data_IF_805609142529
#
_entry.id   IF_805609142529
#
_cell.length_a   1.000
_cell.length_b   1.000
_cell.length_c   1.000
_cell.angle_alpha   90.00
_cell.angle_beta   90.00
_cell.angle_gamma   90.00
#
_symmetry.space_group_name_H-M   'P 1'
#
loop_
_entity.id
_entity.type
_entity.pdbx_description
1 polymer ?
#
# COMPACT_ATOMS: atom_id res chain seq x y z
N UNK A 1 40.03 -29.30 -28.97
CA UNK A 1 39.50 -27.78 -28.61
C UNK A 1 38.12 -27.98 -28.60
N UNK A 2 37.45 -27.19 -27.50
CA UNK A 2 35.91 -27.35 -27.14
C UNK A 2 35.84 -26.07 -27.25
N UNK A 3 34.76 -25.20 -27.07
CA UNK A 3 34.68 -23.68 -26.88
C UNK A 3 33.38 -23.23 -27.97
N UNK A 4 33.36 -21.38 -27.53
CA UNK A 4 32.19 -20.95 -28.30
C UNK A 4 32.69 -19.81 -28.92
N UNK A 5 31.87 -19.28 -29.83
CA UNK A 5 32.30 -18.60 -31.14
C UNK A 5 30.87 -17.44 -30.88
N UNK A 6 30.83 -16.28 -31.91
CA UNK A 6 29.85 -15.40 -31.98
C UNK A 6 28.64 -16.31 -32.33
N UNK A 7 27.64 -15.58 -32.51
CA UNK A 7 26.52 -16.24 -32.95
C UNK A 7 26.06 -16.69 -34.56
N UNK A 8 25.69 -17.66 -35.06
CA UNK A 8 25.19 -17.79 -36.71
C UNK A 8 26.96 -17.93 -37.70
N UNK A 9 28.01 -18.41 -37.27
CA UNK A 9 28.77 -18.91 -37.96
C UNK A 9 28.45 -20.73 -38.05
N UNK A 10 28.50 -20.64 -39.31
CA UNK A 10 28.66 -22.18 -40.03
C UNK A 10 30.18 -22.69 -40.37
N UNK A 11 30.32 -23.82 -40.17
CA UNK A 11 31.14 -24.36 -40.05
C UNK A 11 32.28 -23.85 -41.30
N UNK A 12 32.02 -24.00 -42.48
CA UNK A 12 32.45 -22.93 -43.77
C UNK A 12 33.35 -21.83 -43.82
N UNK A 13 32.57 -20.86 -42.27
CA UNK A 13 33.00 -19.65 -42.23
C UNK A 13 34.27 -19.91 -41.47
N UNK A 14 34.15 -20.57 -40.56
CA UNK A 14 35.39 -20.76 -39.49
C UNK A 14 36.70 -21.62 -39.94
N UNK A 15 36.33 -22.67 -41.37
CA UNK A 15 37.51 -22.73 -41.91
C UNK A 15 37.92 -22.18 -42.87
N UNK A 16 37.15 -20.92 -42.79
CA UNK A 16 37.41 -19.99 -44.07
C UNK A 16 38.38 -18.92 -43.08
N UNK A 17 38.03 -18.58 -42.10
CA UNK A 17 38.87 -18.19 -40.86
C UNK A 17 40.30 -18.28 -41.12
N UNK A 18 40.35 -19.81 -40.58
CA UNK A 18 41.72 -20.55 -40.32
C UNK A 18 42.54 -20.41 -42.23
N UNK A 19 41.51 -20.92 -42.99
CA UNK A 19 42.60 -20.76 -44.00
C UNK A 19 42.90 -19.40 -44.49
N UNK A 20 42.37 -18.43 -44.57
CA UNK A 20 42.51 -17.09 -44.65
C UNK A 20 43.97 -16.33 -44.51
N UNK A 21 43.98 -16.65 -42.79
CA UNK A 21 44.86 -16.47 -42.43
C UNK A 21 46.19 -17.31 -42.60
N UNK A 22 46.22 -18.57 -42.41
CA UNK A 22 47.31 -19.10 -42.92
C UNK A 22 46.82 -20.34 -44.16
N UNK A 23 46.99 -20.60 -45.27
CA UNK A 23 46.79 -21.21 -46.37
C UNK A 23 47.00 -22.60 -46.18
N UNK A 24 48.62 -22.60 -45.61
CA UNK A 24 49.57 -23.89 -45.33
C UNK A 24 48.68 -24.57 -44.13
N UNK A 25 48.06 -24.13 -43.21
CA UNK A 25 48.16 -24.96 -42.59
C UNK A 25 46.66 -26.30 -42.51
N UNK A 26 47.18 -27.63 -42.20
CA UNK A 26 46.68 -28.73 -43.11
C UNK A 26 46.60 -29.75 -41.27
N UNK A 27 45.66 -30.64 -41.65
CA UNK A 27 45.44 -31.60 -40.47
C UNK A 27 44.59 -31.10 -39.47
N UNK A 28 43.72 -30.03 -39.29
CA UNK A 28 42.27 -29.55 -38.36
C UNK A 28 40.90 -30.05 -39.24
N UNK A 29 39.97 -30.66 -38.59
CA UNK A 29 38.81 -30.42 -38.73
C UNK A 29 37.50 -29.43 -37.41
N UNK A 30 37.02 -28.47 -37.81
CA UNK A 30 36.01 -27.58 -37.30
C UNK A 30 34.41 -28.29 -37.70
N UNK A 31 34.04 -28.69 -36.54
CA UNK A 31 32.33 -29.20 -36.22
C UNK A 31 31.52 -27.99 -35.51
N UNK A 32 30.53 -27.54 -35.98
CA UNK A 32 29.57 -27.14 -34.95
C UNK A 32 28.54 -27.42 -34.41
N UNK A 33 28.56 -27.36 -33.55
CA UNK A 33 27.63 -28.51 -32.43
C UNK A 33 26.27 -27.83 -32.28
N UNK A 34 26.30 -26.65 -32.45
CA UNK A 34 25.16 -26.11 -32.26
C UNK A 34 25.08 -24.47 -32.43
N UNK A 35 24.26 -24.11 -32.61
CA UNK A 35 24.01 -22.41 -33.15
C UNK A 35 23.04 -21.79 -32.33
N UNK A 36 23.13 -20.88 -31.25
CA UNK A 36 21.94 -20.20 -30.46
C UNK A 36 21.89 -18.77 -30.84
N UNK A 37 20.96 -18.07 -30.50
CA UNK A 37 21.14 -16.92 -30.95
C UNK A 37 22.33 -15.94 -30.18
N UNK A 38 22.57 -15.79 -29.04
CA UNK A 38 23.96 -15.54 -28.22
C UNK A 38 25.15 -16.04 -28.65
N UNK A 39 25.59 -17.54 -28.84
CA UNK A 39 26.48 -18.58 -29.65
C UNK A 39 26.44 -18.97 -30.16
N UNK A 40 27.82 -19.66 -31.03
CA UNK A 40 27.69 -20.87 -31.26
C UNK A 40 28.63 -22.23 -30.95
N UNK A 41 28.44 -23.55 -30.13
CA UNK A 41 28.96 -24.09 -30.27
C UNK A 41 29.81 -24.62 -30.76
N UNK A 42 31.29 -24.84 -30.88
CA UNK A 42 32.12 -25.46 -32.01
C UNK A 42 33.46 -26.44 -31.21
N UNK A 43 33.40 -27.69 -31.95
CA UNK A 43 34.87 -28.63 -31.78
C UNK A 43 35.66 -28.45 -32.57
N UNK A 44 36.88 -28.11 -32.51
CA UNK A 44 38.15 -28.17 -33.38
C UNK A 44 39.07 -29.37 -33.08
N UNK A 45 39.49 -30.34 -33.87
CA UNK A 45 40.08 -31.39 -33.42
C UNK A 45 41.25 -30.54 -34.81
N UNK A 46 42.43 -30.95 -34.08
CA UNK A 46 43.86 -30.54 -34.55
C UNK A 46 44.83 -31.28 -34.54
N UNK A 47 46.04 -31.57 -35.74
CA UNK A 47 47.40 -32.73 -34.88
C UNK A 47 47.80 -31.40 -34.09
N UNK A 48 48.59 -32.03 -33.09
CA UNK A 48 49.10 -31.52 -32.10
C UNK A 48 50.48 -30.33 -32.63
N UNK A 49 51.00 -30.52 -33.45
CA UNK A 49 51.87 -29.26 -34.15
C UNK A 49 51.47 -28.41 -34.66
N UNK A 50 50.63 -27.71 -34.73
CA UNK A 50 49.02 -27.43 -35.83
C UNK A 50 48.14 -26.42 -34.65
N UNK A 51 48.23 -27.11 -33.65
CA UNK A 51 46.75 -26.64 -32.68
C UNK A 51 46.80 -25.45 -31.65
N UNK A 52 48.32 -25.16 -31.22
CA UNK A 52 48.23 -23.48 -30.79
C UNK A 52 48.09 -22.56 -31.65
N UNK A 53 48.52 -23.18 -33.27
CA UNK A 53 48.48 -21.78 -34.00
C UNK A 53 46.85 -21.73 -34.92
N UNK A 54 46.18 -22.87 -34.37
CA UNK A 54 44.44 -22.93 -34.60
C UNK A 54 43.75 -22.10 -33.62
N UNK A 55 44.52 -22.40 -32.40
CA UNK A 55 43.92 -21.76 -31.36
C UNK A 55 44.03 -20.70 -31.52
N UNK A 56 44.92 -19.66 -31.58
CA UNK A 56 45.36 -18.42 -31.82
C UNK A 56 44.45 -17.39 -33.03
N UNK A 57 44.14 -18.26 -34.20
CA UNK A 57 43.85 -17.87 -35.37
C UNK A 57 42.22 -17.64 -34.72
N UNK A 58 41.94 -19.01 -34.04
CA UNK A 58 40.06 -18.69 -33.42
C UNK A 58 39.56 -18.08 -32.51
N UNK A 59 41.07 -17.35 -31.66
CA UNK A 59 40.87 -16.82 -30.82
C UNK A 59 40.82 -15.25 -31.06
N UNK A 60 41.28 -14.84 -32.14
CA UNK A 60 41.06 -13.18 -33.09
C UNK A 60 40.06 -13.47 -33.68
N UNK A 61 39.17 -14.23 -34.05
CA UNK A 61 37.69 -14.57 -34.01
C UNK A 61 36.75 -14.74 -33.28
N UNK A 62 36.72 -14.16 -31.76
CA UNK A 62 35.97 -14.67 -30.88
C UNK A 62 35.92 -15.82 -30.34
N UNK A 63 36.62 -16.75 -30.54
CA UNK A 63 36.75 -18.26 -29.56
C UNK A 63 36.74 -18.48 -28.29
N UNK A 64 36.01 -18.26 -27.38
CA UNK A 64 36.33 -18.74 -25.83
C UNK A 64 36.10 -20.32 -25.94
N UNK A 65 37.29 -20.81 -25.28
CA UNK A 65 37.75 -21.87 -24.76
C UNK A 65 36.75 -22.27 -23.18
N UNK A 66 36.10 -23.42 -23.17
CA UNK A 66 35.25 -24.02 -22.28
C UNK A 66 36.78 -24.22 -21.21
N UNK A 67 36.27 -23.14 -19.78
CA UNK A 67 37.47 -23.52 -18.67
C UNK A 67 37.42 -24.55 -17.43
N UNK A 68 35.64 -25.49 -18.25
CA UNK A 68 35.01 -26.20 -17.38
C UNK A 68 35.36 -27.72 -17.85
N UNK A 69 36.20 -28.34 -16.77
CA UNK A 69 36.53 -29.70 -16.88
C UNK A 69 35.64 -30.57 -16.49
N UNK A 70 34.64 -31.54 -16.88
CA UNK A 70 34.34 -32.31 -16.04
C UNK A 70 34.40 -33.53 -16.39
N UNK A 71 34.71 -34.87 -15.62
CA UNK A 71 35.15 -35.97 -15.74
C UNK A 71 33.59 -36.74 -15.86
N UNK A 72 32.62 -36.51 -16.09
CA UNK A 72 31.27 -36.72 -16.34
C UNK A 72 30.76 -36.03 -18.18
N UNK A 73 30.60 -37.44 -18.35
CA UNK A 73 29.77 -36.99 -19.74
C UNK A 73 28.25 -36.01 -19.58
N UNK A 74 28.25 -35.28 -20.52
CA UNK A 74 26.81 -34.34 -20.55
C UNK A 74 25.59 -34.74 -19.88
N UNK A 75 25.60 -36.03 -20.68
CA UNK A 75 24.25 -37.11 -20.31
C UNK A 75 24.27 -37.28 -18.54
N UNK A 76 25.01 -38.10 -18.20
CA UNK A 76 25.33 -38.20 -16.96
C UNK A 76 25.30 -37.13 -15.70
N UNK A 77 25.96 -35.69 -16.59
CA UNK A 77 25.53 -34.72 -15.40
C UNK A 77 24.37 -33.98 -15.70
N UNK A 78 23.35 -34.23 -16.97
CA UNK A 78 22.22 -33.62 -16.97
C UNK A 78 21.05 -34.59 -16.35
N UNK A 79 21.41 -36.28 -16.20
CA UNK A 79 21.11 -37.08 -15.44
C UNK A 79 20.64 -37.06 -14.07
N UNK A 80 22.17 -36.86 -13.55
CA UNK A 80 22.30 -36.44 -11.98
C UNK A 80 21.63 -35.15 -11.68
N UNK A 81 21.40 -33.88 -12.35
CA UNK A 81 20.81 -33.20 -12.21
C UNK A 81 19.33 -32.89 -12.11
N UNK A 82 19.01 -33.77 -13.00
CA UNK A 82 17.45 -34.54 -12.92
C UNK A 82 17.40 -34.66 -11.60
N UNK A 83 17.90 -35.78 -11.15
CA UNK A 83 17.72 -36.73 -9.93
C UNK A 83 17.59 -35.75 -8.87
N UNK A 84 18.63 -34.72 -8.83
CA UNK A 84 19.16 -33.63 -7.57
C UNK A 84 17.68 -32.84 -7.54
N UNK A 85 16.91 -32.19 -8.68
CA UNK A 85 15.67 -31.47 -9.06
C UNK A 85 14.56 -32.51 -8.37
N UNK A 86 14.75 -33.74 -8.44
CA UNK A 86 13.08 -34.14 -7.75
C UNK A 86 13.54 -34.41 -6.61
N UNK A 87 14.70 -34.71 -6.34
CA UNK A 87 15.16 -35.16 -4.62
C UNK A 87 14.74 -33.51 -3.41
N UNK A 88 15.05 -32.31 -4.21
CA UNK A 88 14.64 -31.18 -4.10
C UNK A 88 13.36 -30.93 -3.98
N UNK A 89 12.34 -31.18 -4.79
CA UNK A 89 10.87 -31.02 -5.36
C UNK A 89 10.34 -31.61 -4.09
N UNK A 90 10.59 -33.46 -4.16
CA UNK A 90 10.15 -34.10 -2.40
C UNK A 90 10.56 -33.43 -1.49
N UNK A 91 11.80 -33.06 -1.19
CA UNK A 91 11.70 -32.21 0.06
C UNK A 91 11.17 -30.87 -0.19
N UNK A 92 10.97 -29.91 -0.92
CA UNK A 92 9.90 -29.21 -0.82
C UNK A 92 8.50 -29.30 -0.30
N UNK A 93 7.99 -30.27 -0.59
CA UNK A 93 6.83 -30.90 -0.35
C UNK A 93 6.50 -31.54 0.61
N UNK A 94 7.51 -32.24 1.37
CA UNK A 94 7.79 -32.74 2.84
C UNK A 94 7.61 -31.25 3.39
N UNK A 95 8.21 -30.59 2.92
CA UNK A 95 8.89 -28.95 4.11
C UNK A 95 7.48 -28.13 3.91
N UNK A 96 6.39 -28.41 3.06
CA UNK A 96 5.15 -28.03 3.27
C UNK A 96 4.29 -28.44 3.72
N UNK A 97 4.09 -30.09 3.76
CA UNK A 97 3.43 -30.34 4.28
C UNK A 97 3.42 -30.08 5.96
N UNK A 98 4.55 -30.40 6.49
CA UNK A 98 5.46 -30.44 7.41
C UNK A 98 4.48 -28.74 8.41
N UNK A 99 4.63 -28.03 7.26
CA UNK A 99 4.26 -26.36 7.66
C UNK A 99 2.81 -26.33 8.13
N UNK A 100 2.06 -27.23 7.00
CA UNK A 100 0.55 -27.23 6.96
C UNK A 100 0.18 -28.12 8.54
N UNK A 101 0.85 -29.00 8.82
CA UNK A 101 0.90 -29.75 10.08
C UNK A 101 0.78 -28.91 10.95
N UNK A 102 1.37 -27.36 11.30
CA UNK A 102 1.65 -26.61 12.13
C UNK A 102 0.57 -26.00 12.42
N UNK A 103 -0.51 -25.58 11.00
CA UNK A 103 -1.22 -24.35 10.60
C UNK A 103 -2.51 -24.42 12.40
N UNK A 104 -2.56 -25.46 12.82
CA UNK A 104 -3.27 -25.11 14.00
C UNK A 104 -1.98 -24.20 15.11
N UNK A 105 -1.42 -24.48 15.36
CA UNK A 105 -0.41 -23.93 16.46
C UNK A 105 -0.09 -22.21 16.16
N UNK A 106 -0.33 -21.32 14.44
CA UNK A 106 -0.52 -20.80 14.03
C UNK A 106 -0.78 -19.54 15.03
N UNK A 107 -2.46 -19.46 15.70
CA UNK A 107 -3.10 -19.04 16.93
C UNK A 107 -2.36 -18.75 18.38
N UNK A 108 -1.82 -19.97 18.51
CA UNK A 108 -1.10 -19.98 19.60
C UNK A 108 0.20 -18.89 19.45
N UNK A 109 0.85 -19.08 18.85
CA UNK A 109 2.42 -18.18 18.04
C UNK A 109 2.05 -17.10 18.15
N UNK A 110 0.58 -16.84 17.69
CA UNK A 110 -0.04 -15.35 17.10
C UNK A 110 -0.07 -14.76 19.16
N UNK A 111 -1.13 -15.68 19.81
CA UNK A 111 -0.97 -15.13 20.93
C UNK A 111 0.16 -15.23 21.73
N UNK A 112 1.13 -15.57 21.74
CA UNK A 112 2.26 -16.18 22.85
C UNK A 112 3.23 -14.68 22.41
N UNK A 113 3.16 -14.32 20.89
CA UNK A 113 3.95 -13.33 20.54
C UNK A 113 3.15 -12.00 20.71
N UNK A 114 2.02 -11.87 20.86
CA UNK A 114 1.45 -10.39 21.49
C UNK A 114 1.13 -10.34 22.97
N UNK A 115 1.57 -11.38 23.60
CA UNK A 115 1.86 -11.64 25.04
C UNK A 115 3.19 -11.29 25.73
N UNK A 116 4.23 -11.66 24.64
CA UNK A 116 5.13 -10.78 25.06
C UNK A 116 5.78 -9.31 24.23
N UNK A 117 5.00 -8.78 23.15
CA UNK A 117 4.77 -7.72 22.75
C UNK A 117 4.39 -6.62 24.05
N UNK A 118 3.44 -7.02 24.49
CA UNK A 118 2.76 -6.58 25.63
C UNK A 118 3.70 -6.30 26.93
N UNK A 119 4.44 -7.20 27.11
CA UNK A 119 5.07 -7.35 28.60
C UNK A 119 6.20 -6.29 27.55
N UNK A 120 6.85 -6.71 26.96
CA UNK A 120 8.18 -5.69 26.42
C UNK A 120 7.81 -4.51 26.64
N UNK A 121 6.66 -3.98 25.85
CA UNK A 121 6.17 -2.60 26.07
C UNK A 121 6.04 -2.43 26.99
N UNK A 122 5.13 -2.71 28.20
CA UNK A 122 5.19 -2.00 29.82
C UNK A 122 6.61 -2.78 30.39
N UNK A 123 7.82 -3.29 30.27
CA UNK A 123 8.73 -3.05 30.50
C UNK A 123 9.80 -2.02 29.83
N UNK A 124 9.27 -1.63 28.59
CA UNK A 124 10.45 -0.54 28.12
C UNK A 124 9.18 0.96 28.88
N UNK A 125 7.94 1.11 28.96
CA UNK A 125 7.63 2.40 29.94
C UNK A 125 8.22 2.12 31.45
N UNK A 126 8.31 0.91 31.95
CA UNK A 126 8.76 1.13 33.38
C UNK A 126 10.30 1.73 33.26
N UNK A 127 11.10 1.24 32.19
CA UNK A 127 12.31 1.95 31.99
C UNK A 127 12.85 3.47 32.17
N UNK A 128 11.60 4.20 31.81
CA UNK A 128 11.62 5.53 31.44
C UNK A 128 10.68 6.63 32.01
N UNK A 129 10.35 5.60 33.47
CA UNK A 129 9.64 6.12 34.35
C UNK A 129 10.64 6.65 35.26
N UNK A 130 10.13 7.57 35.85
CA UNK A 130 11.18 8.35 37.11
C UNK A 130 10.93 7.80 38.36
N UNK A 131 11.71 6.80 38.91
CA UNK A 131 12.17 5.40 40.04
C UNK A 131 12.93 6.37 41.11
N UNK A 132 12.66 5.60 42.21
CA UNK A 132 13.43 5.35 43.43
C UNK A 132 13.53 4.21 43.81
N UNK A 133 14.33 3.23 44.50
CA UNK A 133 14.33 2.06 45.11
C UNK A 133 12.92 0.98 45.75
N UNK A 134 11.89 2.07 45.73
CA UNK A 134 10.67 1.98 46.59
C UNK A 134 9.42 2.00 46.17
N UNK A 135 9.61 3.38 45.06
CA UNK A 135 8.56 4.43 44.39
C UNK A 135 8.44 4.41 43.05
N UNK A 136 7.70 4.85 42.24
CA UNK A 136 8.08 5.44 41.02
C UNK A 136 6.82 6.54 40.99
N UNK A 137 6.77 7.48 39.57
CA UNK A 137 5.98 8.23 39.58
C UNK A 137 5.41 8.05 38.02
N UNK A 138 4.65 8.37 37.95
CA UNK A 138 3.76 8.30 36.44
C UNK A 138 2.76 10.06 36.28
N UNK A 139 3.22 10.32 35.43
CA UNK A 139 2.16 11.52 34.93
C UNK A 139 1.57 11.19 33.50
N UNK A 140 0.64 11.67 33.52
CA UNK A 140 -0.59 11.61 32.13
C UNK A 140 -1.81 12.51 31.83
N UNK A 141 -2.19 12.45 30.84
CA UNK A 141 -3.53 13.27 31.01
C UNK A 141 -5.16 12.16 30.64
N UNK A 142 -5.84 12.86 31.87
CA UNK A 142 -7.11 12.33 31.88
C UNK A 142 -8.10 13.06 31.12
N UNK A 143 -9.30 13.24 31.00
CA UNK A 143 -9.89 14.34 30.72
C UNK A 143 -10.92 14.46 32.00
N UNK A 144 -10.95 15.93 31.73
CA UNK A 144 -11.67 16.51 33.19
C UNK A 144 -12.94 15.73 34.12
N UNK A 145 -13.71 15.32 32.74
CA UNK A 145 -14.73 14.36 33.45
C UNK A 145 -14.93 13.17 34.21
N UNK A 146 -13.55 12.47 33.80
CA UNK A 146 -13.53 11.37 34.53
C UNK A 146 -12.24 11.18 35.13
N UNK A 147 -11.58 12.55 35.63
CA UNK A 147 -10.41 12.48 36.36
C UNK A 147 -11.11 12.08 37.89
N UNK A 148 -12.33 12.57 38.56
CA UNK A 148 -12.66 12.06 40.07
C UNK A 148 -12.65 10.12 39.88
N UNK A 149 -13.14 10.03 38.42
CA UNK A 149 -13.64 8.60 38.50
C UNK A 149 -12.06 7.67 38.69
N UNK A 150 -11.13 8.44 37.63
CA UNK A 150 -9.32 7.60 37.22
C UNK A 150 -8.96 7.59 38.94
N UNK A 151 -8.70 8.71 39.80
CA UNK A 151 -8.63 9.00 40.87
C UNK A 151 -9.07 7.58 41.74
N UNK A 152 -10.49 8.11 42.10
CA UNK A 152 -11.42 6.45 42.77
C UNK A 152 -11.19 5.34 42.52
N UNK A 153 -10.74 5.04 41.28
CA UNK A 153 -10.13 4.16 41.24
C UNK A 153 -8.96 3.10 41.36
N UNK A 154 -7.91 4.66 41.24
CA UNK A 154 -6.45 4.45 41.42
C UNK A 154 -6.37 4.10 43.05
N UNK A 155 -7.09 4.74 43.76
CA UNK A 155 -6.77 4.85 44.77
C UNK A 155 -7.71 3.57 45.88
N UNK A 156 -8.25 2.76 45.05
CA UNK A 156 -9.15 1.54 45.39
C UNK A 156 -8.20 0.44 45.08
N UNK A 157 -7.47 0.18 44.38
CA UNK A 157 -6.96 -0.68 43.84
C UNK A 157 -5.44 -1.12 43.82
N UNK A 158 -5.10 0.22 44.49
CA UNK A 158 -3.68 1.08 44.44
C UNK A 158 -2.78 1.75 45.54
N UNK A 159 -1.96 1.41 46.21
CA UNK A 159 -1.84 2.06 47.59
C UNK A 159 -0.67 3.68 46.47
N UNK A 160 -1.73 4.22 46.13
CA UNK A 160 -0.27 5.70 45.81
C UNK A 160 -1.17 6.66 46.54
N UNK A 161 -0.43 7.73 46.04
CA UNK A 161 -0.90 9.46 45.80
C UNK A 161 -0.91 9.96 44.48
N UNK A 162 -2.23 10.21 44.13
CA UNK A 162 -2.93 10.98 42.61
C UNK A 162 -3.25 12.37 43.02
N UNK A 163 -2.19 13.25 42.52
CA UNK A 163 -2.45 14.69 42.53
C UNK A 163 -3.06 15.31 40.80
N UNK A 164 -4.34 15.51 40.70
CA UNK A 164 -4.92 16.66 39.60
C UNK A 164 -4.85 18.12 39.82
N UNK A 165 -3.81 18.20 38.36
CA UNK A 165 -3.95 20.02 38.46
C UNK A 165 -4.22 19.90 36.52
N UNK A 166 -4.79 21.12 36.34
CA UNK A 166 -5.30 21.52 35.39
C UNK A 166 -3.69 21.70 34.26
N UNK A 167 -3.97 21.43 33.03
CA UNK A 167 -3.20 21.15 32.07
C UNK A 167 -2.58 22.89 31.73
N UNK A 168 -1.22 23.49 31.96
CA UNK A 168 -0.62 24.96 31.49
C UNK A 168 -1.38 25.29 30.44
N UNK A 169 -0.92 26.48 30.00
CA UNK A 169 -2.09 26.98 28.83
C UNK A 169 -0.50 27.02 27.97
N UNK A 170 0.12 26.94 27.80
CA UNK A 170 1.82 26.51 27.26
C UNK A 170 1.83 25.27 27.15
N UNK A 171 1.36 24.11 27.34
CA UNK A 171 1.62 23.11 27.25
C UNK A 171 0.30 22.28 26.62
N UNK A 172 1.11 21.28 25.33
CA UNK A 172 0.37 20.88 24.12
C UNK A 172 -0.34 19.61 24.81
N UNK A 173 -1.37 19.88 25.70
CA UNK A 173 -2.36 18.39 25.98
C UNK A 173 -3.02 17.39 25.07
N UNK A 174 -2.82 16.11 24.79
CA UNK A 174 -3.47 15.62 23.92
C UNK A 174 -5.02 15.77 24.06
N UNK A 175 -5.69 15.82 22.97
CA UNK A 175 -7.42 16.26 23.01
C UNK A 175 -7.63 15.31 22.11
N UNK A 176 -8.93 14.69 22.92
CA UNK A 176 -10.03 13.78 22.52
C UNK A 176 -11.44 14.36 21.82
N UNK A 177 -11.45 13.85 20.17
CA UNK A 177 -12.42 14.72 19.92
C UNK A 177 -13.85 13.65 20.05
N UNK A 178 -15.06 14.42 20.35
CA UNK A 178 -16.00 13.62 20.83
C UNK A 178 -17.50 14.74 19.94
N UNK A 179 -17.49 13.36 18.81
CA UNK A 179 -19.17 13.72 17.80
C UNK A 179 -19.52 12.28 17.62
N UNK A 180 -20.78 12.52 17.09
CA UNK A 180 -21.76 11.93 16.97
C UNK A 180 -21.17 10.87 16.14
N UNK A 181 -21.44 9.55 15.88
CA UNK A 181 -21.03 8.52 15.31
C UNK A 181 -21.25 8.64 14.10
N UNK A 182 -21.98 9.28 13.25
CA UNK A 182 -22.37 9.83 12.36
C UNK A 182 -21.23 10.74 11.83
N UNK A 183 -20.38 11.71 12.18
CA UNK A 183 -19.25 12.41 12.44
C UNK A 183 -18.46 12.23 12.28
N UNK A 184 -18.03 11.52 13.67
CA UNK A 184 -16.78 10.66 13.87
C UNK A 184 -16.42 9.62 13.14
N UNK A 185 -16.91 9.81 11.87
CA UNK A 185 -16.45 8.66 10.88
C UNK A 185 -15.36 9.66 9.78
N UNK A 186 -15.60 11.30 10.11
CA UNK A 186 -14.33 12.35 9.11
C UNK A 186 -13.28 12.47 10.48
N UNK A 187 -13.34 12.32 11.38
CA UNK A 187 -12.21 12.56 12.14
C UNK A 187 -10.51 12.01 11.74
N UNK A 188 -10.86 10.80 10.99
CA UNK A 188 -9.67 10.12 10.99
C UNK A 188 -9.30 11.53 9.52
N UNK A 189 -10.08 12.18 8.75
CA UNK A 189 -9.29 13.05 7.92
C UNK A 189 -9.06 14.37 8.56
N UNK A 190 -10.25 14.89 9.71
CA UNK A 190 -9.39 16.09 10.19
C UNK A 190 -8.12 15.50 10.52
N UNK A 191 -7.58 14.91 11.25
CA UNK A 191 -6.32 13.92 12.48
C UNK A 191 -5.19 14.18 11.24
N UNK A 192 -5.48 14.05 9.95
CA UNK A 192 -4.54 14.23 8.91
C UNK A 192 -3.88 15.40 8.45
N UNK A 193 -5.20 16.49 8.37
CA UNK A 193 -4.83 18.06 8.52
C UNK A 193 -4.03 18.32 10.07
N UNK A 194 -4.49 18.06 11.32
CA UNK A 194 -3.92 18.45 12.60
C UNK A 194 -5.47 18.69 13.47
N UNK A 195 -5.34 18.24 14.26
CA UNK A 195 -6.50 18.44 15.69
C UNK A 195 -6.43 20.16 16.07
N UNK A 196 -7.41 20.47 16.46
CA UNK A 196 -7.85 21.35 16.92
C UNK A 196 -6.65 21.86 18.34
N UNK A 197 -6.92 23.00 18.57
CA UNK A 197 -5.65 23.23 19.75
C UNK A 197 -7.09 23.54 20.88
N UNK A 198 -6.25 23.96 21.88
CA UNK A 198 -6.83 23.65 23.15
C UNK A 198 -7.89 25.19 23.27
N UNK A 199 -9.21 24.87 23.63
CA UNK A 199 -10.34 25.90 23.37
C UNK A 199 -10.54 26.20 22.13
N UNK A 200 -9.97 25.64 21.16
CA UNK A 200 -10.86 25.35 19.43
C UNK A 200 -11.99 24.77 19.38
N UNK A 201 -12.86 25.09 18.55
CA UNK A 201 -13.84 24.25 18.34
C UNK A 201 -13.65 23.55 17.41
N UNK A 202 -14.03 22.19 16.94
CA UNK A 202 -14.13 21.14 16.98
C UNK A 202 -14.62 21.20 15.14
N UNK A 203 -13.91 21.59 13.96
CA UNK A 203 -14.87 21.21 12.92
C UNK A 203 -14.87 20.45 12.26
N UNK A 204 -14.89 19.43 12.82
CA UNK A 204 -15.04 17.47 12.36
C UNK A 204 -16.32 17.52 11.68
N UNK A 205 -17.28 17.85 12.47
CA UNK A 205 -19.30 17.84 12.21
C UNK A 205 -19.52 18.82 10.36
N UNK A 206 -18.82 20.73 10.54
CA UNK A 206 -19.29 20.87 9.36
C UNK A 206 -18.45 20.52 8.36
N UNK A 207 -17.11 20.12 8.12
CA UNK A 207 -16.40 19.54 7.65
C UNK A 207 -16.23 18.17 7.31
N UNK A 208 -16.90 17.27 7.88
CA UNK A 208 -17.88 16.09 7.31
C UNK A 208 -18.80 16.15 6.20
N UNK A 209 -19.93 16.91 6.65
CA UNK A 209 -21.10 17.66 5.92
C UNK A 209 -20.66 17.91 4.28
N UNK A 210 -19.94 18.72 4.19
CA UNK A 210 -19.28 19.42 2.96
C UNK A 210 -18.58 18.08 2.63
N UNK A 211 -17.74 17.56 3.46
CA UNK A 211 -16.72 16.24 2.85
C UNK A 211 -17.61 15.34 1.80
N UNK A 212 -18.78 14.95 2.45
CA UNK A 212 -19.68 13.71 1.82
C UNK A 212 -20.34 14.35 0.72
N UNK A 213 -20.56 15.73 0.88
CA UNK A 213 -21.43 16.61 -0.04
C UNK A 213 -20.37 16.73 -1.68
N UNK A 214 -19.05 17.28 -1.37
CA UNK A 214 -18.24 17.66 -2.49
C UNK A 214 -17.91 16.39 -2.92
N UNK A 215 -18.04 14.98 -2.23
CA UNK A 215 -17.40 14.24 -2.63
C UNK A 215 -18.27 13.30 -3.82
N UNK A 216 -19.69 13.18 -3.00
CA UNK A 216 -20.67 12.95 -4.19
C UNK A 216 -20.79 13.76 -5.04
N UNK A 217 -20.70 15.33 -5.31
CA UNK A 217 -20.62 15.94 -6.24
C UNK A 217 -19.31 15.49 -7.84
N UNK A 218 -17.94 15.68 -6.79
CA UNK A 218 -17.46 15.34 -7.48
C UNK A 218 -17.21 13.81 -8.41
N UNK A 219 -17.19 13.20 -8.34
CA UNK A 219 -17.80 11.52 -8.50
C UNK A 219 -19.04 10.93 -9.45
N UNK A 220 -20.11 11.85 -8.82
CA UNK A 220 -21.45 11.63 -9.58
C UNK A 220 -21.83 10.29 -10.39
N UNK A 221 -21.33 9.19 -9.76
CA UNK A 221 -21.90 8.31 -10.86
C UNK A 221 -22.46 6.70 -9.69
N UNK A 222 -23.96 6.77 -10.23
CA UNK A 222 -24.67 5.90 -9.50
C UNK A 222 -24.54 4.48 -9.03
N UNK A 223 -23.86 3.80 -10.48
CA UNK A 223 -23.29 2.63 -9.92
C UNK A 223 -21.96 2.73 -9.20
N UNK A 224 -21.19 3.30 -9.43
CA UNK A 224 -20.08 3.92 -8.50
C UNK A 224 -20.51 3.86 -7.03
N UNK A 225 -21.37 4.88 -6.87
CA UNK A 225 -21.97 5.14 -5.20
C UNK A 225 -22.36 3.74 -5.20
N UNK A 226 -22.86 3.45 -5.22
CA UNK A 226 -24.09 1.87 -5.23
C UNK A 226 -22.65 0.60 -4.87
N UNK A 227 -21.56 0.95 -5.57
CA UNK A 227 -20.99 -0.50 -5.58
C UNK A 227 -20.09 -0.17 -4.08
N UNK A 228 -19.65 0.97 -4.03
CA UNK A 228 -18.41 1.83 -2.47
C UNK A 228 -19.49 1.54 -1.62
N UNK A 229 -20.85 1.81 -1.50
CA UNK A 229 -21.73 1.65 -0.46
C UNK A 229 -22.16 0.23 -0.01
N UNK A 230 -22.36 -0.80 -0.68
CA UNK A 230 -22.61 -1.93 -0.97
C UNK A 230 -21.37 -2.70 -0.25
N UNK A 231 -20.37 -2.45 -0.95
CA UNK A 231 -18.91 -2.95 -0.60
C UNK A 231 -18.38 -2.89 0.81
N UNK A 232 -18.54 -1.19 1.58
CA UNK A 232 -18.35 -0.45 2.87
C UNK A 232 -19.19 -1.19 3.63
N UNK A 233 -20.50 -1.38 3.33
CA UNK A 233 -21.62 -2.10 3.94
C UNK A 233 -21.43 -4.00 4.60
N UNK A 234 -21.54 -3.95 3.33
CA UNK A 234 -20.37 -5.91 3.33
C UNK A 234 -19.55 -5.93 4.26
N UNK A 235 -18.44 -5.12 4.20
CA UNK A 235 -17.03 -5.17 4.71
C UNK A 235 -17.39 -4.87 6.52
N UNK A 236 -17.85 -3.70 6.85
CA UNK A 236 -18.38 -3.64 8.38
C UNK A 236 -19.15 -4.75 8.72
N UNK A 237 -20.36 -5.15 8.28
CA UNK A 237 -21.24 -6.17 8.61
C UNK A 237 -20.28 -7.50 8.63
N UNK A 238 -19.02 -7.77 7.68
CA UNK A 238 -18.68 -9.58 8.25
C UNK A 238 -17.65 -8.77 9.29
N UNK A 239 -16.94 -7.77 8.94
CA UNK A 239 -15.78 -7.72 10.46
C UNK A 239 -15.83 -6.88 10.86
N UNK A 240 -16.57 -6.91 12.25
CA UNK A 240 -16.99 -6.17 13.27
C UNK A 240 -15.84 -6.03 14.31
N UNK A 241 -15.46 -6.66 14.40
CA UNK A 241 -13.62 -6.83 15.30
C UNK A 241 -12.16 -6.02 14.57
N UNK A 242 -12.15 -4.95 13.19
CA UNK A 242 -12.04 -4.47 13.01
C UNK A 242 -11.37 -3.82 13.54
N UNK A 243 -10.06 -2.93 13.40
CA UNK A 243 -9.16 -1.63 13.89
C UNK A 243 -10.44 -0.25 13.62
N UNK A 244 -10.46 0.55 14.86
CA UNK A 244 -11.29 1.57 15.26
C UNK A 244 -11.23 2.73 14.14
N UNK A 245 -10.30 2.92 13.69
CA UNK A 245 -9.25 4.12 12.38
C UNK A 245 -10.10 3.35 10.55
N UNK A 246 -9.83 2.36 10.99
CA UNK A 246 -10.53 1.57 9.68
C UNK A 246 -12.27 1.54 9.19
N UNK A 247 -13.06 1.01 10.70
CA UNK A 247 -13.92 1.11 10.58
C UNK A 247 -14.61 2.36 10.51
N UNK A 248 -13.85 3.41 10.93
CA UNK A 248 -14.47 5.20 10.84
C UNK A 248 -14.40 5.63 9.00
N UNK A 249 -13.23 5.12 8.89
CA UNK A 249 -12.75 5.69 7.31
C UNK A 249 -13.82 4.63 6.13
N UNK A 250 -14.37 2.94 6.86
CA UNK A 250 -15.24 2.66 5.44
C UNK A 250 -16.84 3.36 6.16
N UNK A 251 -17.11 3.85 7.09
CA UNK A 251 -18.82 4.22 7.78
C UNK A 251 -18.62 5.92 6.76
N UNK A 252 -17.20 7.00 7.02
CA UNK A 252 -17.01 7.72 5.76
C UNK A 252 -17.70 7.10 4.32
N UNK A 253 -16.58 5.93 3.89
CA UNK A 253 -16.68 5.45 2.30
C UNK A 253 -18.13 5.76 1.66
N UNK A 254 -18.81 5.41 2.90
CA UNK A 254 -19.89 4.24 3.08
C UNK A 254 -20.96 5.50 2.70
N UNK A 255 -21.07 6.50 3.49
CA UNK A 255 -21.97 7.78 3.52
C UNK A 255 -21.44 8.51 2.11
N UNK A 256 -19.70 8.65 2.07
CA UNK A 256 -19.44 9.46 0.29
C UNK A 256 -20.49 8.45 -1.48
N UNK A 257 -20.25 7.10 -0.95
CA UNK A 257 -21.01 6.39 -1.59
C UNK A 257 -22.77 6.65 -1.75
N UNK A 258 -23.66 6.91 -0.73
CA UNK A 258 -24.75 7.18 -0.62
C UNK A 258 -24.96 9.10 -1.43
N UNK A 259 -24.14 9.62 -1.31
CA UNK A 259 -24.08 10.94 -1.61
C UNK A 259 -24.22 10.80 -3.36
N UNK A 260 -22.87 9.92 -3.57
CA UNK A 260 -22.18 9.99 -4.79
C UNK A 260 -23.67 9.05 -5.86
N UNK A 261 -24.52 8.04 -5.01
CA UNK A 261 -25.43 7.93 -5.65
C UNK A 261 -26.50 8.43 -6.01
N UNK A 262 -26.77 9.86 -5.10
CA UNK A 262 -27.85 10.93 -5.11
C UNK A 262 -27.33 11.50 -6.44
N UNK A 263 -26.35 12.08 -6.10
CA UNK A 263 -25.93 13.05 -7.46
C UNK A 263 -25.81 12.53 -8.82
N UNK A 264 -24.80 10.83 -8.68
CA UNK A 264 -25.62 10.11 -10.16
C UNK A 264 -26.83 10.32 -10.60
N UNK A 265 -28.33 9.91 -9.58
CA UNK A 265 -28.86 9.81 -10.32
C UNK A 265 -29.76 10.85 -10.38
N UNK A 266 -29.28 12.25 -9.62
CA UNK A 266 -29.47 13.68 -10.18
C UNK A 266 -28.93 13.63 -11.87
N UNK A 267 -27.95 14.09 -11.72
CA UNK A 267 -27.08 14.02 -12.94
C UNK A 267 -27.26 12.64 -14.38
N UNK A 268 -27.58 11.57 -14.07
CA UNK A 268 -28.25 10.40 -15.33
C UNK A 268 -26.78 9.99 -15.34
N UNK A 269 -25.88 9.49 -14.55
CA UNK A 269 -24.11 9.13 -15.14
C UNK A 269 -24.76 7.49 -14.18
N UNK A 270 -24.86 6.50 -15.06
CA UNK A 270 -24.33 5.19 -14.69
C UNK A 270 -23.55 4.40 -15.34
N UNK A 271 -21.94 4.50 -14.77
CA UNK A 271 -20.78 4.03 -15.31
C UNK A 271 -20.60 5.17 -16.08
N UNK A 272 -20.88 6.32 -16.80
CA UNK A 272 -20.72 6.80 -17.54
C UNK A 272 -21.91 6.37 -18.85
N UNK A 273 -20.91 6.20 -19.99
CA UNK A 273 -22.16 5.89 -20.76
C UNK A 273 -22.63 4.60 -21.04
N UNK A 274 -21.95 3.27 -20.35
CA UNK A 274 -21.46 1.63 -20.90
C UNK A 274 -23.15 1.42 -20.31
N UNK A 275 -23.72 1.69 -20.19
CA UNK A 275 -25.47 1.26 -20.31
C UNK A 275 -25.69 0.97 -21.72
N UNK A 276 -25.69 2.54 -21.58
CA UNK A 276 -25.99 3.11 -23.30
C UNK A 276 -25.29 2.30 -24.68
N UNK A 277 -24.20 2.19 -24.68
CA UNK A 277 -23.32 1.73 -25.40
C UNK A 277 -23.74 0.11 -25.33
N UNK A 278 -23.72 -0.57 -24.39
CA UNK A 278 -23.99 -2.20 -24.22
C UNK A 278 -25.15 -2.35 -24.23
N UNK A 279 -26.31 -1.52 -24.07
CA UNK A 279 -27.84 -1.73 -24.79
C UNK A 279 -27.85 -1.89 -25.86
N UNK A 280 -26.87 -0.75 -26.54
CA UNK A 280 -27.60 -0.44 -28.30
C UNK A 280 -26.64 -1.75 -28.68
N UNK A 281 -25.28 -2.29 -28.73
CA UNK A 281 -24.27 -3.18 -29.19
C UNK A 281 -24.73 -4.38 -28.90
N UNK A 282 -25.62 -4.68 -27.66
CA UNK A 282 -25.71 -6.25 -27.47
C UNK A 282 -27.08 -6.40 -27.79
N UNK A 283 -27.99 -5.62 -27.44
CA UNK A 283 -29.63 -5.65 -27.43
C UNK A 283 -30.38 -5.15 -28.43
N UNK A 284 -29.45 -3.93 -29.51
CA UNK A 284 -30.24 -2.99 -30.78
C UNK A 284 -31.18 -2.59 -29.96
N UNK A 285 -31.48 -1.75 -28.56
CA UNK A 285 -32.56 -1.31 -28.06
C UNK A 285 -31.48 -0.01 -27.61
N UNK A 286 -31.84 1.20 -27.30
CA UNK A 286 -31.68 2.40 -26.77
C UNK A 286 -31.89 2.72 -25.49
N UNK A 287 -31.09 2.01 -24.34
CA UNK A 287 -31.76 2.63 -22.80
C UNK A 287 -30.79 3.97 -22.57
N UNK A 288 -31.81 4.56 -22.77
CA UNK A 288 -31.20 6.26 -21.85
C UNK A 288 -31.96 6.39 -20.81
N UNK A 289 -30.76 7.02 -19.92
CA UNK A 289 -31.69 7.49 -18.13
C UNK A 289 -31.51 8.80 -18.96
N UNK A 290 -32.73 9.38 -18.48
CA UNK A 290 -32.85 11.16 -18.44
C UNK A 290 -32.50 11.53 -17.13
N UNK A 291 -31.36 12.39 -17.40
CA UNK A 291 -31.04 13.20 -15.77
C UNK A 291 -32.25 13.89 -15.24
N UNK A 292 -32.12 13.77 -13.84
CA UNK A 292 -33.55 14.23 -12.86
C UNK A 292 -33.60 15.56 -13.07
N UNK A 293 -32.27 16.41 -13.09
CA UNK A 293 -31.84 17.86 -13.39
C UNK A 293 -31.17 17.79 -14.86
N UNK A 294 -30.03 17.65 -14.95
CA UNK A 294 -29.18 18.22 -16.32
C UNK A 294 -27.97 16.82 -16.48
N UNK A 295 -27.75 17.16 -17.51
CA UNK A 295 -26.73 15.76 -17.94
C UNK A 295 -25.07 16.72 -17.59
N UNK A 296 -24.33 16.60 -16.68
CA UNK A 296 -23.11 16.90 -16.93
C UNK A 296 -22.13 17.28 -18.46
N UNK A 297 -21.89 16.40 -19.05
CA UNK A 297 -21.81 15.75 -20.72
C UNK A 297 -22.17 16.71 -21.51
N UNK A 298 -23.64 17.17 -21.34
CA UNK A 298 -24.47 17.75 -22.42
C UNK A 298 -24.37 19.36 -21.92
N UNK A 299 -23.80 19.83 -20.84
CA UNK A 299 -24.35 20.90 -20.53
C UNK A 299 -23.22 21.56 -19.54
N UNK A 300 -21.71 21.53 -19.62
CA UNK A 300 -20.85 21.63 -19.01
C UNK A 300 -20.37 22.68 -18.41
N UNK A 301 -20.59 23.94 -18.72
CA UNK A 301 -20.84 25.05 -18.25
C UNK A 301 -21.80 25.02 -17.17
N UNK A 302 -22.93 24.32 -17.14
CA UNK A 302 -23.74 24.69 -15.58
C UNK A 302 -23.16 23.68 -14.84
N UNK A 303 -22.66 22.93 -15.06
CA UNK A 303 -21.88 21.85 -13.91
C UNK A 303 -20.89 22.78 -13.16
N UNK A 304 -19.90 23.38 -14.37
CA UNK A 304 -18.94 24.48 -13.84
C UNK A 304 -19.37 25.81 -13.25
N UNK A 305 -20.47 26.39 -13.48
CA UNK A 305 -21.32 27.40 -12.52
C UNK A 305 -21.10 26.77 -10.81
N UNK A 306 -22.40 25.63 -10.70
CA UNK A 306 -22.59 24.91 -9.64
C UNK A 306 -21.43 24.67 -9.09
N UNK A 307 -20.87 23.74 -9.63
CA UNK A 307 -19.37 23.37 -8.40
C UNK A 307 -18.26 24.78 -7.93
N UNK A 308 -18.36 25.79 -8.53
CA UNK A 308 -18.16 27.13 -8.33
C UNK A 308 -18.86 27.71 -7.13
N UNK A 309 -20.54 27.45 -7.32
CA UNK A 309 -21.28 28.35 -6.48
C UNK A 309 -20.91 27.09 -4.68
N UNK A 310 -21.25 25.97 -5.57
CA UNK A 310 -21.02 25.23 -4.01
C UNK A 310 -19.30 25.24 -2.96
N UNK A 311 -18.53 25.35 -4.02
CA UNK A 311 -17.11 25.78 -3.77
C UNK A 311 -17.11 26.90 -3.15
N UNK A 312 -17.43 28.27 -3.24
CA UNK A 312 -17.85 29.14 -2.73
C UNK A 312 -18.51 29.02 -1.66
N UNK A 313 -19.51 28.68 -1.42
CA UNK A 313 -20.83 28.18 -0.09
C UNK A 313 -19.97 27.64 1.14
N UNK A 314 -18.84 26.38 0.59
CA UNK A 314 -18.06 25.59 1.20
C UNK A 314 -17.31 27.01 1.47
N UNK A 315 -16.28 27.73 0.64
CA UNK A 315 -14.98 28.36 1.52
C UNK A 315 -15.76 29.78 2.51
N UNK A 316 -17.01 30.43 2.30
CA UNK A 316 -17.56 31.24 3.10
C UNK A 316 -18.39 30.63 4.27
N UNK A 317 -18.07 29.21 4.57
CA UNK A 317 -18.80 28.38 5.46
C UNK A 317 -17.49 28.47 6.71
N UNK A 318 -16.46 28.02 5.71
CA UNK A 318 -15.60 27.79 6.50
C UNK A 318 -14.97 29.33 7.53
N UNK A 319 -15.21 30.09 6.73
CA UNK A 319 -14.76 31.45 6.99
C UNK A 319 -15.73 32.53 8.61
N UNK A 320 -17.11 31.94 7.99
CA UNK A 320 -18.42 32.28 8.99
C UNK A 320 -17.84 31.42 10.29
N UNK A 321 -17.33 30.11 10.20
CA UNK A 321 -16.76 29.05 11.31
C UNK A 321 -15.61 29.99 12.03
N UNK A 322 -14.59 30.43 11.36
CA UNK A 322 -13.73 30.89 12.02
C UNK A 322 -13.56 32.18 12.64
N UNK A 323 -14.70 33.12 11.96
CA UNK A 323 -15.14 34.42 12.79
C UNK A 323 -15.79 33.96 13.71
N UNK A 324 -16.89 33.20 14.25
CA UNK A 324 -17.62 32.69 15.18
C UNK A 324 -16.52 32.51 15.88
N UNK A 325 -15.37 31.79 16.00
CA UNK A 325 -14.69 31.09 16.84
C UNK A 325 -13.67 32.00 17.55
N UNK A 326 -13.60 33.69 16.69
CA UNK A 326 -12.48 34.56 16.95
C UNK A 326 -13.68 35.33 17.98
N UNK A 327 -15.22 35.42 17.84
CA UNK A 327 -16.27 36.62 18.46
C UNK A 327 -16.44 35.34 20.06
N UNK A 328 -16.30 34.25 19.90
CA UNK A 328 -15.54 33.75 21.21
C UNK A 328 -14.88 33.85 21.81
N UNK A 329 -13.63 33.51 21.57
CA UNK A 329 -12.60 34.35 22.29
C UNK A 329 -12.40 35.61 22.28
N UNK A 330 -12.87 36.69 21.92
CA UNK A 330 -13.34 38.17 22.14
C UNK A 330 -14.52 38.16 23.99
N UNK A 331 -15.16 36.99 23.48
CA UNK A 331 -16.44 37.53 24.46
C UNK A 331 -15.66 36.44 25.82
N UNK A 332 -14.99 35.52 25.64
CA UNK A 332 -14.56 35.08 27.24
C UNK A 332 -13.44 35.39 27.73
N UNK A 333 -12.35 36.60 26.99
CA UNK A 333 -11.56 37.13 27.61
C UNK A 333 -12.05 38.59 28.07
N UNK A 334 -12.23 38.48 29.50
CA UNK A 334 -12.66 39.68 30.43
C UNK A 334 -11.50 40.62 30.18
N UNK A 335 -11.53 41.89 29.22
CA UNK A 335 -10.59 43.00 29.56
C UNK A 335 -10.13 43.01 30.75
N UNK A 336 -8.67 42.79 30.54
CA UNK A 336 -7.80 42.72 32.02
C UNK A 336 -7.55 44.33 31.65
N UNK A 337 -7.60 45.27 32.72
CA UNK A 337 -7.39 46.63 32.41
C UNK A 337 -5.57 46.12 32.67
N UNK A 338 -4.70 46.64 31.50
CA UNK A 338 -3.84 47.07 31.80
C UNK A 338 -3.09 47.47 33.05
N UNK A 339 -2.04 47.15 33.72
CA UNK A 339 -1.86 48.09 34.92
C UNK A 339 -0.93 49.50 34.18
N UNK A 340 -1.70 50.33 34.19
CA UNK A 340 -0.63 51.32 34.29
C UNK A 340 0.38 51.82 35.05
#
# INVERSE_FOLDING_TARGET
MIGTMPPGLTETDIQGYISSAEPEIAGYTVTVVGSDKDQTCMVAIAIKTVSQRVEEILRSHGFTRISYFSKRTPEQKTDKYRADIREFEQWIEDKKNELVSMADDRDKLRLLADYYRIRADKYKVLGSLLQSKSTFVISGYVLERDADRVVAVLNENFSLMADVYDVPEDEAAPIQLQNPKMFASAEGVLESFGLPGKGEMDPTTPMAIFYIFLFGLMLSDAAYGLIIFLACFILIRKFPKMENGLQKSLRLFMYCGISTLIWGILFGGFFGDLITVVSRTFFHHEVTFKPVWFAPLDDPMKLLLFSLLFGLIHLFGGLALKGYMLSLIHISEPTRPEPI
#
